data_IF_649209544281
#
_entry.id   IF_649209544281
#
_cell.length_a   1.000
_cell.length_b   1.000
_cell.length_c   1.000
_cell.angle_alpha   90.00
_cell.angle_beta   90.00
_cell.angle_gamma   90.00
#
_symmetry.space_group_name_H-M   'P 1'
#
loop_
_entity.id
_entity.type
_entity.pdbx_description
1 polymer ?
#
# COMPACT_ATOMS: atom_id res chain seq x y z
N UNK A 1 24.60 -40.24 3.49
CA UNK A 1 23.13 -39.74 3.17
C UNK A 1 22.70 -38.38 2.46
N UNK A 2 22.87 -37.92 1.47
CA UNK A 2 23.46 -36.46 1.76
C UNK A 2 22.23 -35.99 1.73
N UNK A 3 21.90 -34.96 2.89
CA UNK A 3 21.04 -33.85 3.38
C UNK A 3 21.07 -33.12 1.66
N UNK A 4 20.39 -33.36 0.85
CA UNK A 4 19.98 -32.65 -0.55
C UNK A 4 19.30 -31.09 0.00
N UNK A 5 19.00 -30.10 0.35
CA UNK A 5 18.78 -29.08 -0.47
C UNK A 5 17.58 -28.45 -0.36
N UNK A 6 17.00 -28.61 0.85
CA UNK A 6 15.25 -28.58 1.27
C UNK A 6 14.37 -27.34 1.62
N UNK A 7 15.58 -26.11 0.84
CA UNK A 7 15.00 -24.96 0.57
C UNK A 7 15.30 -24.16 -0.78
N UNK A 8 14.11 -24.92 -1.29
CA UNK A 8 13.77 -24.15 -2.76
C UNK A 8 13.07 -23.25 -2.46
N UNK A 9 13.44 -21.71 -2.91
CA UNK A 9 12.53 -21.37 -2.62
C UNK A 9 12.75 -20.26 -4.32
N UNK A 10 11.78 -19.35 -4.87
CA UNK A 10 11.78 -18.92 -5.83
C UNK A 10 11.55 -17.34 -6.10
N UNK A 11 11.78 -17.02 -6.94
CA UNK A 11 11.29 -15.14 -7.77
C UNK A 11 10.08 -14.89 -8.30
N UNK A 12 9.36 -13.90 -7.45
CA UNK A 12 7.99 -13.65 -7.30
C UNK A 12 8.64 -13.33 -8.70
N UNK A 13 7.20 -13.12 -9.92
CA UNK A 13 7.19 -12.48 -10.83
C UNK A 13 6.96 -10.70 -10.78
N UNK A 14 5.80 -10.55 -9.97
CA UNK A 14 5.16 -9.33 -9.32
C UNK A 14 6.32 -7.96 -9.23
N UNK A 15 6.88 -8.55 -8.20
CA UNK A 15 7.54 -7.80 -7.09
C UNK A 15 9.44 -7.96 -7.58
N UNK A 16 9.61 -9.37 -7.83
CA UNK A 16 11.39 -9.96 -8.34
C UNK A 16 11.85 -10.24 -6.41
N UNK A 17 11.22 -10.19 -5.07
CA UNK A 17 11.90 -10.87 -4.18
C UNK A 17 11.13 -12.21 -4.45
N UNK A 18 12.76 -13.07 -4.09
CA UNK A 18 13.20 -14.13 -3.83
C UNK A 18 12.32 -14.38 -2.53
N UNK A 19 11.60 -16.20 -2.44
CA UNK A 19 10.01 -16.37 -1.63
C UNK A 19 10.40 -17.76 -1.07
N UNK A 20 10.48 -17.92 0.11
CA UNK A 20 10.14 -19.58 0.30
C UNK A 20 8.84 -20.36 -0.35
N UNK A 21 8.98 -21.22 -0.32
CA UNK A 21 8.04 -22.65 -1.08
C UNK A 21 6.76 -22.18 -0.06
N UNK A 22 7.35 -22.29 0.96
CA UNK A 22 6.06 -22.41 2.31
C UNK A 22 5.32 -21.26 1.92
N UNK A 23 5.78 -19.79 1.72
CA UNK A 23 4.96 -18.64 1.69
C UNK A 23 4.98 -17.90 0.06
N UNK A 24 4.83 -19.28 -0.81
CA UNK A 24 4.65 -18.91 -2.24
C UNK A 24 3.40 -18.06 -2.10
N UNK A 25 2.27 -19.29 -2.19
CA UNK A 25 0.67 -18.82 -2.40
C UNK A 25 0.26 -17.53 -1.46
N UNK A 26 0.82 -17.63 -0.37
CA UNK A 26 0.86 -16.13 0.50
C UNK A 26 1.05 -14.89 -0.26
N UNK A 27 2.23 -14.76 -0.86
CA UNK A 27 3.09 -13.88 -1.32
C UNK A 27 2.42 -13.58 -2.57
N UNK A 28 2.16 -14.44 -3.52
CA UNK A 28 1.39 -14.13 -4.70
C UNK A 28 0.31 -13.75 -4.39
N UNK A 29 -0.68 -13.75 -3.66
CA UNK A 29 -2.17 -13.44 -3.67
C UNK A 29 -1.79 -12.20 -2.53
N UNK A 30 -0.82 -11.83 -2.00
CA UNK A 30 -0.27 -10.61 -1.28
C UNK A 30 -0.26 -9.12 -2.52
N UNK A 31 1.36 -9.54 -3.44
CA UNK A 31 1.61 -8.97 -4.62
C UNK A 31 0.44 -8.52 -5.56
N UNK A 32 -0.46 -9.95 -6.36
CA UNK A 32 -1.14 -9.82 -7.02
C UNK A 32 -2.41 -8.75 -6.54
N UNK A 33 -2.96 -9.11 -5.06
CA UNK A 33 -3.98 -8.16 -4.54
C UNK A 33 -3.33 -6.89 -4.47
N UNK A 34 -2.30 -6.68 -4.66
CA UNK A 34 -1.71 -5.22 -3.97
C UNK A 34 -2.27 -3.93 -4.43
N UNK A 35 -3.06 -3.28 -3.88
CA UNK A 35 -4.03 -2.43 -4.67
C UNK A 35 -3.26 -1.63 -5.22
N UNK A 36 -3.11 -1.20 -6.13
CA UNK A 36 -2.48 0.43 -7.24
C UNK A 36 -4.14 1.15 -7.47
N UNK A 37 -4.41 1.50 -6.20
CA UNK A 37 -5.25 2.47 -5.88
C UNK A 37 -4.46 4.23 -6.34
N UNK A 38 -5.34 4.93 -7.47
CA UNK A 38 -4.77 6.00 -7.71
C UNK A 38 -5.48 6.98 -7.37
N UNK A 39 -5.34 8.32 -6.80
CA UNK A 39 -5.94 9.28 -6.69
C UNK A 39 -5.82 10.16 -7.30
N UNK A 40 -6.42 11.46 -7.35
CA UNK A 40 -6.87 12.39 -8.15
C UNK A 40 -6.36 13.90 -6.96
N UNK A 41 -5.21 14.45 -7.75
CA UNK A 41 -4.78 15.40 -6.61
C UNK A 41 -5.30 17.32 -6.66
N UNK A 42 -5.74 17.62 -5.94
CA UNK A 42 -7.03 18.73 -6.37
C UNK A 42 -6.57 19.70 -4.97
N UNK A 43 -6.75 21.47 -4.95
CA UNK A 43 -6.90 21.76 -3.70
C UNK A 43 -8.23 22.52 -3.35
N UNK A 44 -8.80 21.90 -2.30
CA UNK A 44 -9.54 22.38 -1.51
C UNK A 44 -10.39 23.43 -1.47
N UNK A 45 -11.90 23.34 -2.25
CA UNK A 45 -12.45 24.52 -2.49
C UNK A 45 -12.90 25.56 -1.47
N UNK A 46 -13.52 24.59 -0.18
CA UNK A 46 -13.98 24.61 0.75
C UNK A 46 -13.89 24.05 1.68
N UNK A 47 -13.65 23.88 3.49
CA UNK A 47 -13.83 23.46 4.53
C UNK A 47 -14.69 21.95 3.90
N UNK A 48 -14.01 20.61 4.60
CA UNK A 48 -14.30 19.42 4.23
C UNK A 48 -14.56 18.25 5.31
N UNK A 49 -14.84 18.86 6.85
CA UNK A 49 -15.10 17.72 7.29
C UNK A 49 -13.76 17.39 8.20
N UNK A 50 -13.74 16.39 8.88
CA UNK A 50 -12.20 15.87 9.01
C UNK A 50 -11.11 14.72 8.06
N UNK A 51 -9.76 14.59 7.94
CA UNK A 51 -9.25 13.68 7.22
C UNK A 51 -9.35 12.51 8.11
N UNK A 52 -9.92 11.48 7.87
CA UNK A 52 -10.08 10.46 8.75
C UNK A 52 -8.38 9.10 8.87
N UNK A 53 -7.38 9.88 8.31
CA UNK A 53 -6.13 9.58 8.79
C UNK A 53 -5.77 9.99 9.98
N UNK A 54 -5.50 11.82 9.89
CA UNK A 54 -4.67 11.85 10.84
C UNK A 54 -5.65 12.87 11.76
N UNK A 55 -7.08 12.97 11.50
CA UNK A 55 -8.46 13.44 12.33
C UNK A 55 -8.33 14.57 12.50
N UNK A 56 -7.50 15.23 11.68
CA UNK A 56 -7.34 17.08 11.47
C UNK A 56 -8.35 17.52 11.00
N UNK A 57 -9.05 18.48 10.56
CA UNK A 57 -10.16 19.34 9.78
C UNK A 57 -9.53 19.59 8.82
N UNK A 58 -10.22 19.12 6.93
CA UNK A 58 -10.08 19.49 6.26
C UNK A 58 -10.34 20.83 5.62
N UNK A 59 -9.43 22.01 5.40
CA UNK A 59 -9.30 23.35 5.21
C UNK A 59 -9.54 23.97 3.61
N UNK A 60 -9.85 24.63 3.24
CA UNK A 60 -10.10 25.50 2.71
C UNK A 60 -8.69 25.51 2.14
N UNK A 61 -8.00 25.30 1.03
CA UNK A 61 -6.62 25.88 0.12
C UNK A 61 -5.64 24.29 0.70
N UNK A 62 -6.33 23.43 1.13
CA UNK A 62 -5.34 21.94 1.39
C UNK A 62 -5.70 21.52 -0.03
N UNK A 63 -4.10 20.80 -0.12
CA UNK A 63 -3.80 19.83 -1.05
C UNK A 63 -4.06 18.53 -0.57
N UNK A 64 -5.19 17.79 -1.26
CA UNK A 64 -6.08 17.16 -1.13
C UNK A 64 -6.02 15.79 -2.05
N UNK A 65 -6.04 14.72 -1.78
CA UNK A 65 -6.05 13.29 -2.53
C UNK A 65 -7.84 13.32 -2.53
N UNK A 66 -8.36 12.72 -4.23
CA UNK A 66 -9.58 12.56 -3.82
C UNK A 66 -9.58 10.81 -4.32
N UNK A 67 -9.87 10.02 -3.93
CA UNK A 67 -9.65 8.43 -4.41
C UNK A 67 -11.13 8.40 -4.98
N UNK A 68 -10.95 7.52 -6.33
CA UNK A 68 -12.46 6.75 -7.24
C UNK A 68 -13.61 7.08 -6.15
N UNK A 69 -13.52 6.47 -5.01
CA UNK A 69 -14.84 6.04 -4.26
C UNK A 69 -15.07 7.84 -3.72
N UNK A 70 -14.65 8.39 -4.04
CA UNK A 70 -14.69 10.29 -4.05
C UNK A 70 -14.49 10.60 -2.23
N UNK A 71 -14.04 9.75 -1.92
CA UNK A 71 -13.05 9.78 -0.25
C UNK A 71 -12.48 10.99 -0.38
N UNK A 72 -12.17 11.87 0.53
CA UNK A 72 -11.05 12.92 0.60
C UNK A 72 -10.18 12.76 1.76
N UNK A 73 -8.59 12.86 1.79
CA UNK A 73 -7.82 12.84 2.18
C UNK A 73 -6.57 14.12 1.93
N UNK A 74 -5.75 14.46 3.21
CA UNK A 74 -4.66 15.34 3.17
C UNK A 74 -4.29 14.47 2.08
N UNK A 75 -3.42 14.80 1.04
CA UNK A 75 -2.34 14.40 -0.35
C UNK A 75 -0.97 13.63 0.79
N UNK A 76 -0.57 14.34 1.37
CA UNK A 76 0.56 13.84 2.53
C UNK A 76 0.06 12.30 3.25
N UNK A 77 -1.09 12.44 3.96
CA UNK A 77 -1.31 11.68 4.53
C UNK A 77 -2.02 10.34 4.01
N UNK A 78 -2.35 10.52 2.54
CA UNK A 78 -2.93 9.10 1.97
C UNK A 78 -1.62 8.82 1.59
N UNK A 79 -0.67 9.33 0.78
CA UNK A 79 0.95 8.88 0.47
C UNK A 79 1.62 8.08 1.36
N UNK A 80 1.32 8.77 2.98
CA UNK A 80 2.15 7.95 4.10
C UNK A 80 1.39 6.96 4.40
N UNK A 81 0.18 6.52 3.79
CA UNK A 81 -0.59 5.34 4.42
C UNK A 81 -0.54 4.39 2.89
N UNK A 82 -0.27 4.72 1.98
CA UNK A 82 -0.04 3.96 0.89
C UNK A 82 1.54 3.01 1.10
N UNK A 83 2.69 4.35 1.76
CA UNK A 83 3.62 3.51 1.95
C UNK A 83 4.02 2.85 3.03
N UNK A 84 2.97 2.82 4.33
CA UNK A 84 2.94 1.57 5.47
C UNK A 84 2.51 0.47 4.82
N UNK A 85 1.35 0.36 3.49
CA UNK A 85 0.71 -0.82 3.34
C UNK A 85 1.52 -1.35 2.51
N UNK A 86 2.61 -0.84 1.63
CA UNK A 86 3.63 -1.05 0.97
C UNK A 86 4.62 -1.96 1.49
N UNK A 87 4.99 -1.06 2.92
CA UNK A 87 5.91 -1.83 3.85
C UNK A 87 5.54 -2.59 4.72
N UNK A 88 4.10 -2.57 5.12
CA UNK A 88 3.58 -4.09 5.60
C UNK A 88 3.95 -5.32 5.07
N UNK A 89 3.88 -5.36 3.53
CA UNK A 89 3.98 -7.10 2.94
C UNK A 89 5.86 -7.03 2.87
N UNK A 90 6.56 -6.18 3.79
CA UNK A 90 7.94 -6.21 3.81
C UNK A 90 8.27 -7.38 4.93
N UNK A 91 7.45 -6.98 6.07
CA UNK A 91 8.25 -7.24 7.30
C UNK A 91 8.20 -8.80 8.04
N UNK A 92 8.27 -9.18 6.91
CA UNK A 92 8.19 -11.02 7.85
C UNK A 92 9.41 -11.63 6.59
N UNK A 93 10.55 -11.54 6.33
CA UNK A 93 11.47 -12.44 5.71
C UNK A 93 12.73 -12.22 6.55
#
# INVERSE_FOLDING_TARGET
>A
MTACDWYSGFKCPVCSKFVSSDEMDLHLVMCLTKPRITYNEDVLSKDAGECAICLEELQQGDTIARLPCLCIYHKGCIDEWFLFIAASTDQKM
#
